data_IF_764085297922
#
_entry.id   IF_764085297922
#
_cell.length_a   1.000
_cell.length_b   1.000
_cell.length_c   1.000
_cell.angle_alpha   90.00
_cell.angle_beta   90.00
_cell.angle_gamma   90.00
#
_symmetry.space_group_name_H-M   'P 1'
#
loop_
_entity.id
_entity.type
_entity.pdbx_description
1 polymer ?
#
# COMPACT_ATOMS: atom_id res chain seq x y z
N UNK A 1 -96.93 -2.32 16.65
CA UNK A 1 -95.70 -2.72 16.46
C UNK A 1 -95.37 -2.42 15.24
N UNK A 2 -94.11 -0.53 15.12
CA UNK A 2 -93.75 0.06 13.95
C UNK A 2 -92.83 -1.28 13.29
N UNK A 3 -92.48 -1.93 12.17
CA UNK A 3 -91.50 -2.32 11.37
C UNK A 3 -91.01 -1.30 10.67
N UNK A 4 -89.61 -0.40 11.27
CA UNK A 4 -88.90 0.26 10.43
C UNK A 4 -88.33 -0.14 9.48
N UNK A 5 -88.29 0.20 8.29
CA UNK A 5 -87.92 0.18 7.39
C UNK A 5 -86.25 1.07 7.00
N UNK A 6 -85.27 0.44 7.45
CA UNK A 6 -83.54 1.36 7.30
C UNK A 6 -83.46 0.97 5.70
N UNK A 7 -83.21 2.31 5.05
CA UNK A 7 -82.56 2.73 4.05
C UNK A 7 -81.13 2.17 3.98
N UNK A 8 -80.44 1.77 3.42
CA UNK A 8 -78.94 1.71 3.60
C UNK A 8 -78.73 2.39 2.19
N UNK A 9 -78.33 3.42 2.88
CA UNK A 9 -77.50 4.36 1.46
C UNK A 9 -75.89 4.38 0.95
N UNK A 10 -75.74 3.45 0.27
CA UNK A 10 -74.03 3.37 -0.05
C UNK A 10 -73.35 4.27 -1.28
N UNK A 11 -72.74 4.94 -0.42
CA UNK A 11 -72.23 6.32 -0.57
C UNK A 11 -71.43 5.47 -1.83
N UNK A 12 -70.90 5.50 -2.97
CA UNK A 12 -69.91 5.45 -4.25
C UNK A 12 -69.14 6.98 -3.95
N UNK A 13 -68.07 6.48 -3.02
CA UNK A 13 -66.75 7.92 -3.21
C UNK A 13 -66.58 7.39 -4.45
N UNK A 14 -66.63 7.84 -5.37
CA UNK A 14 -65.30 8.11 -6.89
C UNK A 14 -64.17 9.15 -6.12
N UNK A 15 -63.21 8.03 -5.99
CA UNK A 15 -61.75 9.19 -6.44
C UNK A 15 -61.27 9.49 -7.69
N UNK A 16 -61.50 10.29 -7.68
CA UNK A 16 -60.59 11.15 -8.83
C UNK A 16 -59.31 10.50 -8.79
N UNK A 17 -59.23 9.36 -9.39
CA UNK A 17 -57.48 9.54 -9.56
C UNK A 17 -57.10 10.44 -10.85
N UNK A 18 -56.64 11.52 -9.94
CA UNK A 18 -55.70 12.32 -10.71
C UNK A 18 -54.68 12.56 -11.67
N UNK A 19 -54.63 12.79 -13.19
CA UNK A 19 -53.53 12.35 -13.86
C UNK A 19 -52.26 11.82 -13.09
N UNK A 20 -51.52 11.17 -13.24
CA UNK A 20 -50.09 10.57 -12.74
C UNK A 20 -49.03 11.08 -13.45
N UNK A 21 -48.58 12.07 -12.57
CA UNK A 21 -47.59 13.07 -13.32
C UNK A 21 -46.82 12.09 -13.67
N UNK A 22 -46.47 12.50 -14.65
CA UNK A 22 -45.07 11.65 -15.24
C UNK A 22 -43.83 12.06 -14.64
N UNK A 23 -43.27 11.10 -13.76
CA UNK A 23 -41.89 11.60 -13.31
C UNK A 23 -40.90 12.02 -13.98
N UNK A 24 -39.72 12.89 -13.45
CA UNK A 24 -39.25 13.75 -14.10
C UNK A 24 -38.24 12.95 -14.95
N UNK A 25 -37.92 13.39 -15.88
CA UNK A 25 -36.47 12.77 -16.01
C UNK A 25 -35.50 12.79 -15.65
N UNK A 26 -34.90 11.56 -15.24
CA UNK A 26 -33.80 11.57 -14.97
C UNK A 26 -31.93 12.07 -15.61
N UNK A 27 -31.27 12.90 -15.23
CA UNK A 27 -30.52 13.26 -15.54
C UNK A 27 -29.37 13.42 -14.85
N UNK A 28 -28.40 12.71 -15.43
CA UNK A 28 -27.20 12.77 -14.14
C UNK A 28 -25.36 12.90 -15.27
N UNK A 29 -24.73 12.74 -14.15
CA UNK A 29 -23.26 12.62 -14.26
C UNK A 29 -23.09 11.22 -14.32
N UNK A 30 -21.84 10.32 -14.71
CA UNK A 30 -22.07 9.44 -14.24
C UNK A 30 -20.49 9.00 -15.32
N UNK A 31 -19.73 8.20 -15.14
CA UNK A 31 -18.21 7.28 -15.31
C UNK A 31 -17.32 8.97 -15.27
N UNK A 32 -17.69 9.35 -14.23
CA UNK A 32 -16.57 10.36 -13.81
C UNK A 32 -15.05 9.89 -13.21
N UNK A 33 -14.32 10.24 -13.28
CA UNK A 33 -13.11 9.92 -12.64
C UNK A 33 -11.85 11.12 -12.52
N UNK A 34 -11.95 11.42 -11.40
CA UNK A 34 -10.73 12.41 -11.19
C UNK A 34 -9.38 12.01 -10.12
N UNK A 35 -8.64 11.29 -10.98
CA UNK A 35 -7.09 11.45 -10.42
C UNK A 35 -6.47 11.96 -9.70
N UNK A 36 -6.00 12.06 -8.39
CA UNK A 36 -5.22 13.24 -7.82
C UNK A 36 -4.02 13.85 -8.97
N UNK A 37 -3.80 15.12 -8.53
CA UNK A 37 -2.70 16.16 -9.71
C UNK A 37 -1.39 15.80 -8.80
N UNK A 38 -0.39 16.34 -9.53
CA UNK A 38 1.11 16.60 -8.33
C UNK A 38 1.16 18.57 -8.68
N UNK A 39 0.56 18.64 -9.69
CA UNK A 39 0.52 19.91 -10.31
C UNK A 39 1.78 20.35 -11.32
N UNK A 40 2.45 19.42 -11.79
CA UNK A 40 3.80 19.59 -13.06
C UNK A 40 2.26 19.09 -13.90
N UNK A 41 1.28 18.68 -14.17
CA UNK A 41 1.12 18.10 -15.32
C UNK A 41 -0.46 18.12 -15.48
N UNK A 42 -1.11 18.67 -16.53
CA UNK A 42 -2.34 18.71 -16.90
C UNK A 42 -3.11 16.80 -16.54
N UNK A 43 -4.34 16.93 -16.14
CA UNK A 43 -5.52 16.08 -15.76
C UNK A 43 -6.32 16.24 -16.82
N UNK A 44 -6.60 14.31 -17.21
CA UNK A 44 -7.70 14.59 -18.48
C UNK A 44 -8.81 14.28 -17.22
N UNK A 45 -9.89 14.62 -17.15
CA UNK A 45 -11.12 14.05 -16.20
C UNK A 45 -12.30 13.11 -17.41
N UNK A 46 -12.54 12.24 -17.51
CA UNK A 46 -13.58 11.52 -18.34
C UNK A 46 -14.86 11.64 -17.75
N UNK A 47 -15.97 12.21 -18.45
CA UNK A 47 -17.39 11.98 -18.00
C UNK A 47 -18.56 11.84 -18.73
N UNK A 48 -19.49 11.08 -18.37
CA UNK A 48 -20.60 10.77 -19.62
C UNK A 48 -21.54 11.93 -18.42
N UNK A 49 -22.90 12.60 -19.34
CA UNK A 49 -23.96 12.90 -19.24
C UNK A 49 -25.02 12.04 -19.76
N UNK A 50 -25.44 11.45 -18.88
CA UNK A 50 -27.08 11.31 -19.20
C UNK A 50 -28.35 11.44 -18.82
N UNK A 51 -29.41 11.58 -20.18
CA UNK A 51 -30.44 11.67 -20.17
C UNK A 51 -31.97 10.19 -20.02
N UNK A 52 -32.78 10.59 -19.42
CA UNK A 52 -33.90 9.23 -19.57
C UNK A 52 -34.72 9.67 -20.98
N UNK A 53 -34.36 11.32 -21.47
CA UNK A 53 -35.33 11.44 -22.39
C UNK A 53 -34.19 12.49 -23.67
N UNK A 54 -34.70 12.50 -24.68
CA UNK A 54 -34.10 13.02 -25.96
C UNK A 54 -34.29 14.62 -25.55
N UNK A 55 -33.27 15.35 -25.20
CA UNK A 55 -33.40 16.91 -25.39
C UNK A 55 -32.07 17.83 -25.57
N UNK A 56 -32.34 18.90 -26.21
CA UNK A 56 -31.20 19.56 -26.10
C UNK A 56 -30.67 20.30 -24.48
N UNK A 57 -29.68 20.06 -24.43
CA UNK A 57 -28.41 20.64 -23.32
C UNK A 57 -27.23 21.16 -23.20
N UNK A 58 -27.03 22.45 -22.24
CA UNK A 58 -25.66 22.90 -22.63
C UNK A 58 -25.02 22.12 -20.99
N UNK A 59 -23.59 21.71 -21.69
CA UNK A 59 -22.93 21.30 -20.75
C UNK A 59 -21.62 22.04 -20.29
N UNK A 60 -21.83 22.42 -19.39
CA UNK A 60 -20.08 23.66 -19.40
C UNK A 60 -19.56 22.97 -17.35
N UNK A 61 -18.03 22.71 -17.80
CA UNK A 61 -17.52 22.69 -16.27
C UNK A 61 -16.28 23.59 -15.79
N UNK A 62 -16.87 23.77 -14.56
CA UNK A 62 -16.15 24.85 -14.25
C UNK A 62 -15.03 24.45 -12.98
N UNK A 63 -13.81 24.98 -12.89
CA UNK A 63 -13.03 24.80 -12.05
C UNK A 63 -13.23 25.88 -11.11
N UNK A 64 -13.05 25.62 -9.76
CA UNK A 64 -12.84 26.49 -8.82
C UNK A 64 -11.27 25.90 -7.97
N UNK A 65 -10.72 27.27 -7.67
CA UNK A 65 -9.99 26.93 -6.60
C UNK A 65 -9.48 28.24 -5.62
N UNK A 66 -8.56 28.44 -4.76
CA UNK A 66 -8.56 29.53 -4.26
C UNK A 66 -8.20 31.15 -4.69
N UNK A 67 -7.69 30.53 -6.19
CA UNK A 67 -7.23 31.43 -7.03
C UNK A 67 -8.33 32.00 -7.97
N UNK A 68 -9.12 31.44 -8.70
CA UNK A 68 -9.98 31.38 -9.86
C UNK A 68 -11.57 30.82 -9.23
N UNK A 69 -12.73 31.64 -8.77
CA UNK A 69 -13.66 31.37 -8.79
C UNK A 69 -14.63 30.76 -10.00
N UNK A 70 -14.92 29.61 -10.03
CA UNK A 70 -15.67 29.09 -11.20
C UNK A 70 -14.97 29.61 -12.42
N UNK A 71 -14.06 28.96 -13.13
CA UNK A 71 -13.60 29.62 -13.89
C UNK A 71 -13.96 28.48 -15.14
N UNK A 72 -14.61 29.11 -16.27
CA UNK A 72 -15.48 27.51 -17.41
C UNK A 72 -14.02 27.10 -18.12
N UNK A 73 -13.93 25.98 -18.20
CA UNK A 73 -12.81 24.80 -18.74
C UNK A 73 -13.31 24.47 -20.05
N UNK A 74 -14.62 23.94 -20.05
CA UNK A 74 -14.90 23.42 -21.16
C UNK A 74 -16.83 23.90 -21.02
N UNK A 75 -17.00 23.89 -22.42
CA UNK A 75 -18.31 24.45 -22.78
C UNK A 75 -19.03 23.09 -23.97
N UNK A 76 -19.78 22.88 -23.81
CA UNK A 76 -20.60 22.23 -25.12
C UNK A 76 -22.13 22.02 -25.14
N UNK A 77 -22.91 22.84 -25.85
CA UNK A 77 -23.78 22.78 -26.54
C UNK A 77 -24.19 21.52 -27.51
N UNK A 78 -25.03 21.02 -26.87
CA UNK A 78 -25.64 19.57 -27.96
C UNK A 78 -27.36 19.36 -27.97
N UNK A 79 -27.68 19.05 -29.03
CA UNK A 79 -28.79 19.16 -29.32
C UNK A 79 -29.52 17.28 -29.78
N UNK A 80 -30.97 17.44 -29.20
CA UNK A 80 -31.53 16.28 -29.10
C UNK A 80 -30.26 14.74 -28.73
N UNK A 81 -29.80 14.73 -27.43
CA UNK A 81 -28.88 13.46 -27.01
C UNK A 81 -29.62 13.08 -25.91
N UNK A 82 -29.07 11.83 -25.48
CA UNK A 82 -30.01 10.86 -24.48
C UNK A 82 -28.99 11.04 -23.67
N UNK A 83 -27.27 10.53 -24.33
CA UNK A 83 -25.68 10.15 -23.71
C UNK A 83 -25.37 10.80 -24.30
N UNK A 84 -23.47 11.55 -23.84
CA UNK A 84 -22.55 11.97 -24.01
C UNK A 84 -21.33 12.12 -23.06
N UNK A 85 -20.59 11.47 -23.98
CA UNK A 85 -19.30 10.92 -23.43
C UNK A 85 -18.04 12.06 -23.97
N UNK A 86 -17.07 12.56 -23.15
CA UNK A 86 -16.13 13.80 -23.06
C UNK A 86 -15.52 13.27 -22.10
N UNK A 87 -13.95 14.19 -22.60
CA UNK A 87 -13.51 14.33 -21.56
C UNK A 87 -12.65 15.92 -21.23
N UNK A 88 -12.20 16.28 -20.22
CA UNK A 88 -11.86 17.67 -19.86
C UNK A 88 -10.69 17.32 -19.11
N UNK A 89 -9.29 18.10 -19.93
CA UNK A 89 -8.59 18.52 -19.88
C UNK A 89 -8.33 19.72 -19.06
N UNK A 90 -7.65 19.69 -17.79
CA UNK A 90 -7.20 20.82 -16.45
C UNK A 90 -6.08 20.57 -16.41
N UNK A 91 -5.32 22.02 -17.30
CA UNK A 91 -4.21 22.50 -17.43
C UNK A 91 -3.23 22.95 -16.25
N UNK A 92 -1.73 21.83 -16.19
CA UNK A 92 -1.44 22.18 -15.04
C UNK A 92 -1.48 23.83 -14.01
N UNK A 93 -1.01 24.72 -15.36
CA UNK A 93 -0.84 25.76 -13.85
C UNK A 93 -2.70 26.19 -13.59
N UNK A 94 -3.37 25.74 -13.44
CA UNK A 94 -4.82 25.79 -12.71
C UNK A 94 -4.35 24.86 -11.41
N UNK A 95 -3.65 23.49 -11.36
CA UNK A 95 -3.23 22.69 -10.18
C UNK A 95 -2.45 23.13 -9.51
N UNK A 96 -2.33 24.47 -8.83
CA UNK A 96 -1.25 24.92 -7.87
C UNK A 96 -2.03 25.11 -6.79
N UNK A 97 -2.85 25.01 -6.23
CA UNK A 97 -3.99 25.06 -4.85
C UNK A 97 -3.82 23.72 -4.29
N UNK A 98 -4.04 23.80 -2.98
CA UNK A 98 -4.57 22.03 -2.47
C UNK A 98 -5.66 22.01 -2.36
N UNK A 99 -6.57 22.71 -2.31
CA UNK A 99 -8.62 22.75 -2.80
C UNK A 99 -8.86 22.94 -4.20
N UNK A 100 -8.95 22.29 -5.12
CA UNK A 100 -8.83 22.43 -5.80
C UNK A 100 -10.74 20.94 -6.64
N UNK A 101 -11.81 21.88 -7.21
CA UNK A 101 -13.25 21.57 -7.34
C UNK A 101 -13.26 21.56 -8.60
N UNK A 102 -13.92 20.68 -9.35
CA UNK A 102 -14.82 20.73 -10.45
C UNK A 102 -15.98 20.68 -10.67
N UNK A 103 -16.84 21.51 -10.92
CA UNK A 103 -18.25 21.31 -11.36
C UNK A 103 -18.67 20.86 -12.42
N UNK A 104 -19.44 19.84 -12.50
CA UNK A 104 -20.33 19.25 -14.03
C UNK A 104 -21.65 20.35 -14.01
N UNK A 105 -21.60 20.89 -14.77
CA UNK A 105 -22.50 21.48 -15.41
C UNK A 105 -23.79 20.92 -16.36
N UNK A 106 -24.91 20.68 -16.51
CA UNK A 106 -25.42 20.56 -17.45
C UNK A 106 -26.82 21.52 -17.27
N UNK A 107 -27.26 22.10 -18.34
CA UNK A 107 -28.58 22.96 -18.10
C UNK A 107 -29.22 23.03 -19.33
N UNK A 108 -30.42 23.60 -20.00
CA UNK A 108 -30.96 23.83 -20.77
C UNK A 108 -32.15 25.29 -19.92
N UNK A 109 -33.24 25.38 -20.88
CA UNK A 109 -34.04 26.36 -20.29
C UNK A 109 -35.36 26.03 -19.30
N UNK A 110 -35.08 24.34 -19.07
CA UNK A 110 -36.30 23.99 -17.74
C UNK A 110 -36.25 23.53 -17.14
N UNK A 111 -34.41 23.27 -16.96
CA UNK A 111 -33.40 22.39 -15.66
C UNK A 111 -32.50 22.63 -15.64
N UNK A 112 -32.12 22.31 -14.98
CA UNK A 112 -30.11 22.80 -14.57
C UNK A 112 -29.92 21.72 -13.30
N UNK A 113 -28.62 21.22 -13.33
CA UNK A 113 -28.16 20.10 -12.73
C UNK A 113 -26.25 20.96 -12.46
N UNK A 114 -26.24 20.48 -11.22
CA UNK A 114 -24.26 21.34 -10.76
C UNK A 114 -24.02 19.92 -10.25
N UNK A 115 -22.91 19.33 -10.09
CA UNK A 115 -22.17 18.08 -9.47
C UNK A 115 -21.10 18.63 -9.51
N UNK A 116 -20.33 19.06 -7.70
CA UNK A 116 -19.54 19.50 -7.66
C UNK A 116 -18.18 17.78 -7.36
N UNK A 117 -17.00 17.96 -8.01
CA UNK A 117 -16.35 16.89 -7.75
C UNK A 117 -14.82 17.36 -7.41
N UNK A 118 -14.37 16.89 -6.42
CA UNK A 118 -13.25 17.54 -5.20
C UNK A 118 -11.67 16.40 -6.21
N UNK A 119 -11.00 17.50 -6.45
CA UNK A 119 -9.61 16.92 -6.80
C UNK A 119 -8.62 16.77 -5.39
N UNK A 120 -7.89 15.89 -5.42
CA UNK A 120 -7.18 15.90 -4.53
C UNK A 120 -5.79 16.07 -5.31
N UNK A 121 -4.52 16.43 -4.25
CA UNK A 121 -3.10 17.14 -4.76
C UNK A 121 -2.27 15.50 -4.29
N UNK A 122 -1.45 15.30 -5.06
CA UNK A 122 -0.54 14.39 -4.87
C UNK A 122 0.18 14.57 -3.40
N UNK A 123 0.21 13.67 -2.19
CA UNK A 123 0.95 13.84 -1.27
C UNK A 123 2.03 13.12 -0.85
N UNK A 124 2.62 13.61 -0.10
CA UNK A 124 4.00 12.91 0.31
C UNK A 124 3.63 12.42 1.79
N UNK A 125 2.78 10.91 1.99
CA UNK A 125 3.00 10.62 3.64
C UNK A 125 4.50 10.06 3.93
N UNK A 126 4.57 10.75 5.12
CA UNK A 126 5.91 10.27 6.16
C UNK A 126 5.41 10.04 7.47
N UNK A 127 5.87 7.98 7.35
CA UNK A 127 5.45 7.45 8.04
C UNK A 127 6.84 6.97 9.57
N UNK A 128 6.54 7.97 10.33
CA UNK A 128 8.28 7.57 10.71
C UNK A 128 8.83 6.49 11.53
N UNK A 129 7.40 5.78 12.16
CA UNK A 129 7.73 4.53 13.25
C UNK A 129 6.56 3.08 12.84
N UNK A 130 6.56 2.21 12.34
CA UNK A 130 6.10 1.23 12.51
C UNK A 130 6.30 0.09 13.39
N UNK A 131 5.52 -0.09 14.57
CA UNK A 131 6.23 -1.05 15.33
C UNK A 131 5.98 -2.44 15.12
N UNK A 132 6.53 -3.45 15.70
CA UNK A 132 6.20 -4.73 14.84
C UNK A 132 4.79 -5.54 15.91
N UNK A 133 4.69 -4.60 17.17
CA UNK A 133 3.67 -5.59 17.78
C UNK A 133 2.06 -5.07 17.51
N UNK A 134 1.91 -4.12 16.30
CA UNK A 134 0.63 -4.22 15.66
C UNK A 134 0.41 -4.22 14.32
N UNK A 135 -0.72 -3.91 13.31
CA UNK A 135 -0.64 -3.57 12.34
C UNK A 135 -0.81 -2.06 12.58
N UNK A 136 0.15 -1.68 12.01
CA UNK A 136 0.22 -0.44 11.64
C UNK A 136 0.69 0.37 9.71
N UNK A 137 -0.92 0.60 10.05
CA UNK A 137 -1.74 1.18 8.90
C UNK A 137 -1.67 2.30 8.53
N UNK A 138 -1.77 3.13 7.60
CA UNK A 138 -1.31 4.23 6.40
C UNK A 138 -2.69 4.09 5.22
N UNK A 139 -3.48 5.14 5.55
CA UNK A 139 -4.45 5.58 4.96
C UNK A 139 -4.99 6.82 4.06
N UNK A 140 -4.54 7.64 2.53
CA UNK A 140 -4.96 8.44 1.86
C UNK A 140 -6.03 8.64 0.90
N UNK A 141 -7.26 9.03 1.47
CA UNK A 141 -8.31 9.42 0.12
C UNK A 141 -7.55 10.38 -0.88
N UNK A 142 -7.33 9.46 -1.90
CA UNK A 142 -7.04 10.34 -3.24
C UNK A 142 -7.78 10.55 -4.69
N UNK A 143 -8.88 9.70 -5.05
CA UNK A 143 -10.10 9.59 -5.85
C UNK A 143 -10.82 9.51 -5.74
N UNK A 144 -11.91 10.83 -6.29
CA UNK A 144 -13.10 10.79 -6.23
C UNK A 144 -13.53 10.43 -7.67
N UNK A 145 -14.34 9.16 -7.60
CA UNK A 145 -15.42 9.38 -8.68
C UNK A 145 -16.84 9.17 -8.61
N UNK A 146 -17.41 9.05 -9.97
CA UNK A 146 -18.78 9.10 -10.32
C UNK A 146 -19.16 7.97 -10.92
N UNK A 147 -19.59 6.79 -10.30
CA UNK A 147 -20.34 6.06 -11.15
C UNK A 147 -21.44 5.96 -12.23
N UNK A 148 -21.92 4.38 -12.64
CA UNK A 148 -22.64 4.41 -13.81
C UNK A 148 -23.59 4.74 -12.94
N UNK A 149 -24.22 4.49 -11.62
CA UNK A 149 -25.43 5.12 -11.07
C UNK A 149 -25.46 6.30 -10.62
N UNK A 150 -24.45 6.99 -10.82
CA UNK A 150 -24.73 8.28 -10.14
C UNK A 150 -24.05 8.47 -9.08
N UNK A 151 -23.41 7.23 -8.27
CA UNK A 151 -23.10 7.49 -6.91
C UNK A 151 -21.83 8.52 -7.04
N UNK A 152 -21.55 8.81 -5.72
CA UNK A 152 -19.94 9.74 -5.57
C UNK A 152 -19.38 8.70 -4.63
N UNK A 153 -18.30 8.48 -5.25
CA UNK A 153 -17.15 7.31 -4.56
C UNK A 153 -16.08 8.41 -4.05
N UNK A 154 -15.59 7.98 -2.49
CA UNK A 154 -14.00 8.29 -2.34
C UNK A 154 -13.38 7.18 -1.88
N UNK A 155 -12.16 7.01 -3.09
CA UNK A 155 -11.49 5.68 -3.01
C UNK A 155 -10.08 6.41 -2.18
N UNK A 156 -9.77 5.01 -1.45
CA UNK A 156 -8.32 5.45 -0.42
C UNK A 156 -7.10 4.58 -1.06
N UNK A 157 -5.95 5.45 -1.39
CA UNK A 157 -5.24 4.20 -0.77
C UNK A 157 -4.34 3.66 0.58
N UNK A 158 -4.12 2.67 0.57
CA UNK A 158 -3.69 1.90 2.16
C UNK A 158 -2.08 1.33 1.51
N UNK A 159 -1.65 1.74 3.04
CA UNK A 159 0.07 0.73 3.49
C UNK A 159 -0.33 0.52 4.04
N UNK A 160 -0.04 -1.19 4.97
CA UNK A 160 0.44 -1.23 6.19
C UNK A 160 1.17 -2.90 6.46
N UNK A 161 2.07 -3.08 7.02
CA UNK A 161 2.87 -4.53 7.19
C UNK A 161 2.31 -5.43 7.94
N UNK A 162 2.35 -6.56 7.73
CA UNK A 162 2.18 -7.47 8.34
C UNK A 162 3.73 -8.07 9.27
N UNK A 163 4.11 -7.83 10.27
CA UNK A 163 5.00 -8.04 10.80
C UNK A 163 5.27 -9.42 10.98
N UNK A 164 6.33 -9.41 11.70
CA UNK A 164 6.92 -11.27 11.88
C UNK A 164 6.16 -11.78 13.18
N UNK A 165 5.12 -12.84 12.84
CA UNK A 165 4.74 -13.98 13.75
C UNK A 165 5.58 -14.30 14.74
N UNK A 166 5.29 -14.00 16.06
CA UNK A 166 6.17 -14.24 16.94
C UNK A 166 7.28 -15.85 16.67
N UNK A 167 8.02 -15.79 16.46
CA UNK A 167 9.34 -16.44 16.76
C UNK A 167 9.50 -17.04 15.46
N UNK A 168 10.46 -17.01 14.99
CA UNK A 168 11.20 -17.88 13.84
C UNK A 168 11.67 -18.93 14.11
N UNK A 169 11.57 -20.19 13.96
CA UNK A 169 12.15 -21.77 14.81
C UNK A 169 12.87 -21.90 13.39
N UNK A 170 14.15 -22.30 13.33
CA UNK A 170 14.70 -22.96 11.88
C UNK A 170 15.87 -23.64 12.90
N UNK A 171 15.72 -24.66 11.75
CA UNK A 171 15.94 -26.50 12.27
C UNK A 171 17.82 -26.72 12.05
N UNK A 172 18.66 -25.67 11.70
CA UNK A 172 19.93 -25.98 11.17
C UNK A 172 20.85 -24.71 11.87
N UNK A 173 20.89 -23.67 11.06
CA UNK A 173 21.38 -22.07 11.69
C UNK A 173 20.53 -20.96 11.45
N UNK A 174 21.04 -20.27 12.45
CA UNK A 174 20.36 -18.73 12.68
C UNK A 174 20.88 -18.30 11.25
N UNK A 175 19.53 -17.68 10.44
CA UNK A 175 19.88 -16.63 8.98
C UNK A 175 18.59 -15.79 9.84
N UNK A 176 18.48 -14.47 9.00
CA UNK A 176 17.57 -13.53 8.91
C UNK A 176 16.88 -13.66 7.69
N UNK A 177 15.47 -14.01 7.99
CA UNK A 177 14.56 -13.80 6.45
C UNK A 177 13.90 -13.12 6.70
N UNK A 178 13.12 -12.00 5.70
CA UNK A 178 12.28 -11.17 5.95
C UNK A 178 11.18 -11.58 5.28
N UNK A 179 11.11 -13.08 4.65
CA UNK A 179 9.63 -13.63 4.11
C UNK A 179 8.12 -13.87 4.92
N UNK A 180 8.63 -13.54 6.07
CA UNK A 180 7.26 -13.00 7.05
C UNK A 180 6.57 -11.82 7.26
N UNK A 181 7.54 -10.69 6.76
CA UNK A 181 7.41 -8.97 6.61
C UNK A 181 6.66 -9.01 5.28
N UNK A 182 5.72 -8.57 5.03
CA UNK A 182 4.56 -8.54 4.15
C UNK A 182 4.05 -6.66 3.96
N UNK A 183 4.36 -6.30 3.06
CA UNK A 183 3.71 -4.86 2.29
C UNK A 183 2.53 -5.22 1.85
N UNK A 184 1.45 -4.78 2.52
CA UNK A 184 0.57 -4.64 1.50
C UNK A 184 -0.20 -3.49 1.28
N UNK A 185 -0.44 -3.38 -0.10
CA UNK A 185 -1.21 -2.40 -0.53
C UNK A 185 -2.40 -2.46 -1.47
N UNK A 186 -3.41 -0.97 -1.17
CA UNK A 186 -4.09 -1.03 -1.68
C UNK A 186 -3.46 0.08 -3.12
N UNK A 187 -3.94 -0.35 -4.17
CA UNK A 187 -3.95 0.65 -4.69
C UNK A 187 -5.10 0.79 -6.14
N UNK A 188 -5.86 1.56 -5.78
CA UNK A 188 -7.14 1.45 -6.63
C UNK A 188 -6.48 2.30 -8.23
N UNK A 189 -7.55 1.91 -9.30
CA UNK A 189 -7.01 2.70 -10.77
C UNK A 189 -5.88 1.97 -11.44
N UNK A 190 -5.62 0.77 -10.90
CA UNK A 190 -4.76 -0.26 -12.20
C UNK A 190 -3.24 1.14 -12.26
N UNK A 191 -2.93 1.94 -11.38
CA UNK A 191 -1.86 2.72 -11.51
C UNK A 191 -0.53 2.04 -11.31
N UNK A 192 0.91 2.09 -11.77
CA UNK A 192 1.87 1.60 -11.59
C UNK A 192 2.79 1.70 -9.97
N UNK A 193 2.72 0.62 -9.68
CA UNK A 193 3.19 0.48 -8.15
C UNK A 193 4.97 0.51 -8.14
N UNK A 194 5.25 1.80 -7.84
CA UNK A 194 6.94 1.57 -8.27
C UNK A 194 7.61 1.79 -6.27
N UNK A 195 8.81 0.93 -6.44
CA UNK A 195 9.33 0.98 -4.96
C UNK A 195 10.78 1.63 -4.79
N UNK A 196 11.07 2.41 -4.13
CA UNK A 196 12.36 3.11 -4.09
C UNK A 196 13.23 2.82 -3.05
N UNK A 197 14.64 2.96 -2.76
CA UNK A 197 15.56 3.50 -1.53
C UNK A 197 15.22 2.14 -0.88
N UNK A 198 14.66 0.87 -0.81
CA UNK A 198 14.32 -0.56 0.57
C UNK A 198 15.48 -0.54 0.36
N UNK A 199 16.32 -0.50 2.07
CA UNK A 199 17.48 -0.35 2.67
C UNK A 199 16.42 -1.47 4.12
N UNK A 200 17.51 -2.26 4.66
CA UNK A 200 17.63 -2.84 5.86
C UNK A 200 18.91 -2.44 6.65
N UNK A 201 18.47 -1.75 7.92
CA UNK A 201 19.82 -1.44 8.95
C UNK A 201 19.66 -2.51 9.79
N UNK A 202 20.38 -2.85 10.08
CA UNK A 202 20.47 -4.35 10.95
C UNK A 202 21.56 -3.92 12.00
N UNK A 203 21.33 -4.01 13.55
CA UNK A 203 22.04 -3.66 14.32
C UNK A 203 23.18 -4.48 14.40
N UNK A 204 24.29 -3.93 14.86
CA UNK A 204 25.84 -4.21 14.72
C UNK A 204 26.79 -3.77 15.42
N UNK A 205 26.66 -3.33 16.58
CA UNK A 205 27.64 -2.25 17.32
C UNK A 205 28.67 -2.88 18.11
N UNK A 206 29.05 -4.81 17.53
CA UNK A 206 29.84 -5.07 18.23
C UNK A 206 30.63 -5.77 16.77
N UNK A 207 30.63 -5.48 15.58
CA UNK A 207 31.48 -6.19 14.39
C UNK A 207 30.86 -7.15 14.32
N UNK A 208 30.10 -7.77 14.66
CA UNK A 208 29.77 -9.08 14.48
C UNK A 208 29.80 -9.43 13.01
N UNK A 209 29.43 -8.88 12.03
CA UNK A 209 29.67 -8.56 10.53
C UNK A 209 30.73 -7.79 9.43
N UNK A 210 31.88 -8.33 10.44
CA UNK A 210 32.99 -6.97 9.85
C UNK A 210 33.24 -6.86 8.44
N UNK A 211 32.24 -7.56 7.78
CA UNK A 211 33.19 -8.29 5.94
C UNK A 211 31.82 -7.15 4.98
N UNK A 212 30.48 -6.97 5.46
CA UNK A 212 29.21 -6.38 4.66
C UNK A 212 29.50 -4.64 5.18
N UNK A 213 28.79 -4.33 4.19
CA UNK A 213 28.80 -2.49 4.08
C UNK A 213 28.12 -2.23 5.75
N UNK A 214 29.02 -0.95 6.31
CA UNK A 214 28.19 0.01 7.44
C UNK A 214 27.78 1.08 7.08
N UNK A 215 27.27 1.43 8.56
CA UNK A 215 26.65 3.08 8.45
C UNK A 215 27.98 3.87 8.52
N UNK A 216 27.64 5.12 8.50
CA UNK A 216 28.63 6.16 8.81
C UNK A 216 29.13 6.17 10.60
N UNK A 217 28.44 5.30 11.13
CA UNK A 217 28.70 5.69 12.45
C UNK A 217 29.12 4.03 13.18
N UNK A 218 29.06 3.43 12.04
CA UNK A 218 29.37 2.16 12.54
C UNK A 218 28.58 1.16 13.34
N UNK A 219 27.40 1.71 13.77
CA UNK A 219 26.47 1.13 14.16
C UNK A 219 25.98 -0.10 13.44
N UNK A 220 25.18 0.07 12.25
CA UNK A 220 24.49 -0.96 11.39
C UNK A 220 25.47 -1.64 10.36
N UNK A 221 24.91 -2.39 10.16
CA UNK A 221 24.76 -3.46 8.68
C UNK A 221 23.88 -2.73 7.44
N UNK A 222 24.09 -2.57 6.30
CA UNK A 222 23.30 -2.27 5.57
C UNK A 222 23.32 -3.16 4.14
N UNK A 223 22.27 -3.22 3.98
CA UNK A 223 21.99 -4.38 2.95
C UNK A 223 20.12 -3.56 1.99
N UNK A 224 20.65 -3.79 0.95
CA UNK A 224 19.50 -3.03 -0.29
C UNK A 224 18.47 -4.48 0.00
N UNK A 225 17.45 -4.00 -0.32
CA UNK A 225 15.85 -5.14 -0.29
C UNK A 225 15.25 -4.64 -1.34
N UNK A 226 14.80 -5.74 -2.07
CA UNK A 226 13.70 -5.30 -2.86
C UNK A 226 12.25 -6.08 -2.36
N UNK A 227 11.17 -5.58 -2.98
CA UNK A 227 10.07 -6.44 -2.61
C UNK A 227 9.56 -7.04 -4.02
N UNK A 228 8.90 -8.10 -3.48
CA UNK A 228 8.69 -9.16 -4.55
C UNK A 228 7.29 -9.43 -4.45
N UNK A 229 6.28 -9.36 -5.32
CA UNK A 229 4.70 -9.82 -5.75
C UNK A 229 4.90 -11.05 -5.20
N UNK A 230 3.86 -11.43 -4.03
CA UNK A 230 3.26 -13.01 -4.09
C UNK A 230 2.18 -12.41 -3.91
N UNK A 231 1.44 -13.83 -3.72
CA UNK A 231 -0.05 -14.06 -3.49
C UNK A 231 -1.20 -13.44 -2.66
N UNK A 232 -0.39 -13.10 -1.52
CA UNK A 232 -1.07 -12.25 -0.56
C UNK A 232 -0.14 -10.79 -0.16
N UNK A 233 0.32 -10.06 -1.19
CA UNK A 233 0.80 -8.69 -1.23
C UNK A 233 2.56 -9.21 -1.46
N UNK A 234 3.16 -8.18 -0.59
CA UNK A 234 4.65 -7.73 -1.54
C UNK A 234 5.43 -8.60 -0.44
N UNK A 235 6.78 -9.77 -0.62
CA UNK A 235 7.75 -9.58 0.37
C UNK A 235 9.01 -8.92 0.16
N UNK A 236 9.59 -8.89 1.16
CA UNK A 236 10.72 -8.19 1.16
C UNK A 236 11.64 -9.00 0.97
N UNK A 237 13.01 -8.93 -0.27
CA UNK A 237 14.05 -9.97 -0.15
C UNK A 237 15.52 -8.89 -0.24
N UNK A 238 16.41 -9.76 0.14
CA UNK A 238 17.64 -8.92 0.07
C UNK A 238 18.40 -9.13 -1.60
N UNK A 239 18.54 -8.13 -1.75
CA UNK A 239 18.41 -7.68 -3.59
C UNK A 239 20.44 -7.10 -3.69
N UNK A 240 21.18 -8.15 -3.13
CA UNK A 240 22.35 -7.90 -3.06
C UNK A 240 23.00 -9.42 -2.86
N UNK A 241 23.76 -9.67 -4.32
CA UNK A 241 25.12 -11.02 -4.02
C UNK A 241 25.56 -10.77 -2.90
N UNK A 242 25.39 -11.97 -1.97
CA UNK A 242 26.37 -11.58 -0.59
C UNK A 242 27.01 -13.17 -0.69
N UNK A 243 28.15 -13.35 0.03
CA UNK A 243 28.84 -14.28 0.36
C UNK A 243 29.03 -14.63 1.24
N UNK A 244 29.23 -16.21 1.91
CA UNK A 244 29.17 -16.97 3.02
C UNK A 244 30.47 -17.52 3.33
N UNK A 245 31.40 -17.75 3.89
CA UNK A 245 32.17 -18.47 4.56
C UNK A 245 31.56 -20.39 4.84
N UNK A 246 31.69 -20.99 4.53
CA UNK A 246 30.91 -22.26 4.75
C UNK A 246 31.18 -22.82 6.38
N UNK A 247 31.80 -22.59 6.55
CA UNK A 247 32.39 -23.18 7.91
C UNK A 247 32.05 -22.22 9.62
N UNK A 248 32.13 -20.93 8.98
CA UNK A 248 32.06 -19.79 10.04
C UNK A 248 30.86 -18.99 10.11
N UNK A 249 30.35 -19.32 8.76
CA UNK A 249 29.29 -18.02 8.60
C UNK A 249 29.03 -17.01 8.34
N UNK A 250 30.61 -16.17 8.21
CA UNK A 250 30.53 -14.79 8.28
C UNK A 250 30.74 -14.54 7.34
N UNK A 251 29.75 -13.95 6.54
CA UNK A 251 29.33 -13.11 5.52
C UNK A 251 29.94 -12.24 4.94
N UNK A 252 30.01 -11.45 3.55
CA UNK A 252 30.88 -10.72 2.56
C UNK A 252 29.92 -10.15 1.50
N UNK A 253 30.03 -9.07 1.36
CA UNK A 253 29.31 -8.27 0.25
C UNK A 253 30.31 -8.05 -0.90
N UNK A 254 31.79 -9.05 -1.32
CA UNK A 254 32.36 -9.26 -2.08
C UNK A 254 33.38 -10.73 -2.10
N UNK A 255 33.27 -10.92 -3.54
CA UNK A 255 33.57 -12.49 -3.68
C UNK A 255 35.18 -12.72 -3.25
N UNK A 256 35.63 -13.40 -1.69
CA UNK A 256 36.58 -14.05 -0.94
C UNK A 256 36.75 -15.31 -1.65
N UNK A 257 38.09 -15.86 -1.58
CA UNK A 257 38.57 -16.96 -1.80
C UNK A 257 38.03 -18.10 -0.56
N UNK A 258 37.79 -19.18 -0.98
CA UNK A 258 36.88 -20.21 0.14
C UNK A 258 35.26 -19.92 0.42
N UNK A 259 35.09 -18.51 0.03
CA UNK A 259 33.48 -18.34 0.65
C UNK A 259 32.54 -18.85 -0.97
N UNK A 260 31.14 -18.64 -0.64
CA UNK A 260 30.04 -19.24 -1.55
C UNK A 260 28.88 -18.11 -1.84
N UNK A 261 28.44 -17.92 -2.71
CA UNK A 261 27.51 -17.28 -2.70
C UNK A 261 26.26 -17.83 -2.20
N UNK A 262 25.06 -16.67 -1.49
CA UNK A 262 24.16 -16.90 -0.94
C UNK A 262 23.07 -15.63 -0.81
N UNK A 263 22.01 -16.21 -0.45
CA UNK A 263 20.90 -14.95 -0.63
C UNK A 263 20.25 -14.88 0.78
N UNK A 264 21.06 -15.36 1.38
CA UNK A 264 20.42 -15.17 3.17
C UNK A 264 21.80 -14.75 3.82
N UNK A 265 21.28 -13.93 4.95
CA UNK A 265 21.90 -13.58 5.51
C UNK A 265 22.38 -14.60 7.35
N UNK A 266 23.37 -15.07 6.91
CA UNK A 266 22.97 -16.13 8.04
C UNK A 266 24.12 -15.36 9.06
N UNK A 267 23.76 -15.50 10.64
CA UNK A 267 24.69 -15.42 11.41
C UNK A 267 25.82 -16.09 11.61
N UNK A 268 27.24 -15.41 12.18
CA UNK A 268 28.76 -15.87 12.59
C UNK A 268 28.20 -17.26 13.73
N UNK A 269 28.75 -18.09 13.42
CA UNK A 269 28.49 -19.56 14.13
C UNK A 269 29.06 -19.06 15.83
N UNK A 270 29.99 -18.37 15.97
CA UNK A 270 30.85 -18.03 17.10
C UNK A 270 30.22 -16.85 17.64
N UNK A 271 29.65 -16.47 17.03
CA UNK A 271 28.45 -14.72 17.92
C UNK A 271 27.05 -14.46 17.60
N UNK A 272 26.70 -16.29 17.41
CA UNK A 272 25.11 -16.21 17.45
C UNK A 272 24.50 -15.90 18.45
N UNK A 273 25.10 -16.28 19.78
CA UNK A 273 24.27 -16.08 20.42
C UNK A 273 24.21 -14.39 21.09
N UNK A 274 25.69 -13.85 21.11
CA UNK A 274 25.01 -12.26 20.62
C UNK A 274 24.41 -11.34 19.96
N UNK A 275 23.71 -12.31 19.09
CA UNK A 275 22.96 -12.12 17.82
C UNK A 275 21.09 -12.70 18.43
N UNK A 276 21.16 -13.23 19.09
CA UNK A 276 19.84 -13.97 19.49
C UNK A 276 18.66 -13.01 19.34
N UNK A 277 18.71 -11.72 19.91
CA UNK A 277 17.71 -10.67 19.73
C UNK A 277 18.28 -9.28 18.76
N UNK A 278 18.14 -9.07 17.41
CA UNK A 278 18.69 -8.30 16.86
C UNK A 278 17.73 -7.12 16.52
N UNK A 279 17.93 -6.38 16.47
CA UNK A 279 16.56 -4.60 16.23
C UNK A 279 17.41 -4.53 14.85
N UNK A 280 16.39 -4.33 14.00
CA UNK A 280 16.31 -4.00 11.90
C UNK A 280 15.44 -2.67 12.44
N UNK A 281 15.89 -2.04 11.24
CA UNK A 281 15.17 -1.02 10.26
C UNK A 281 15.05 -1.00 9.09
N UNK A 282 14.01 -1.15 8.26
CA UNK A 282 13.85 -1.06 7.22
C UNK A 282 13.13 0.10 6.69
N UNK A 283 13.73 0.72 5.83
CA UNK A 283 13.38 2.30 5.33
C UNK A 283 13.02 2.29 3.62
N UNK A 284 11.99 2.47 3.18
CA UNK A 284 11.17 2.84 1.58
C UNK A 284 10.72 3.53 1.49
N UNK A 285 10.24 4.03 -0.03
CA UNK A 285 9.48 4.75 -0.18
C UNK A 285 8.53 3.72 -1.32
N UNK A 286 7.34 3.92 -1.67
CA UNK A 286 6.37 3.45 -2.57
C UNK A 286 5.54 4.93 -2.92
N UNK A 287 5.32 4.37 -4.56
CA UNK A 287 4.71 5.46 -4.73
C UNK A 287 3.86 4.99 -5.42
N UNK A 288 2.19 5.37 -5.65
CA UNK A 288 1.27 5.19 -6.48
C UNK A 288 0.76 6.20 -7.07
N UNK A 289 -0.14 6.89 -6.55
CA UNK A 289 -0.64 8.54 -6.63
C UNK A 289 -0.15 9.10 -6.32
N UNK A 290 -0.01 8.22 -4.66
CA UNK A 290 0.46 9.28 -3.16
C UNK A 290 2.07 8.69 -3.35
N UNK A 291 2.75 9.22 -2.59
CA UNK A 291 4.48 8.66 -2.48
C UNK A 291 3.93 8.25 -0.58
N UNK A 292 4.40 7.22 -0.23
CA UNK A 292 4.42 6.74 1.17
C UNK A 292 5.67 6.71 1.48
N UNK A 293 6.80 7.11 1.99
CA UNK A 293 7.43 6.97 2.95
C UNK A 293 7.55 6.47 4.30
N UNK A 294 8.11 5.23 4.60
CA UNK A 294 8.44 4.74 5.66
C UNK A 294 9.47 4.23 6.41
N UNK A 295 9.29 4.13 7.83
CA UNK A 295 10.39 3.92 8.41
C UNK A 295 9.57 2.66 9.13
N UNK A 296 10.30 1.30 9.29
CA UNK A 296 9.90 0.09 9.97
C UNK A 296 10.51 -0.30 10.81
N UNK A 297 10.28 -0.07 11.89
CA UNK A 297 11.39 -0.51 13.33
C UNK A 297 10.82 -1.84 13.94
N UNK A 298 11.83 -2.83 14.01
CA UNK A 298 11.98 -4.18 14.56
C UNK A 298 12.68 -5.40 15.50
N UNK A 299 12.26 -6.40 16.10
CA UNK A 299 13.40 -7.16 16.84
C UNK A 299 13.09 -8.49 16.23
N UNK A 300 14.27 -8.56 15.77
CA UNK A 300 14.58 -10.59 15.04
C UNK A 300 14.75 -11.19 16.43
N UNK A 301 13.82 -11.69 16.70
CA UNK A 301 14.16 -12.90 17.78
C UNK A 301 14.22 -14.80 17.41
N UNK A 302 15.25 -14.56 17.53
CA UNK A 302 15.59 -16.09 17.21
C UNK A 302 15.63 -17.20 17.89
N UNK A 303 15.09 -18.51 17.92
CA UNK A 303 15.06 -19.56 19.12
C UNK A 303 15.20 -21.12 18.05
N UNK A 304 16.65 -21.21 18.72
CA UNK A 304 16.58 -22.84 19.00
C UNK A 304 16.42 -24.01 19.22
N UNK A 305 15.14 -24.05 19.58
CA UNK A 305 14.42 -25.21 20.28
C UNK A 305 14.28 -26.12 19.18
N UNK A 306 15.36 -26.57 18.30
CA UNK A 306 15.49 -27.18 17.16
C UNK A 306 16.53 -27.97 17.22
N UNK A 307 17.71 -27.77 17.65
CA UNK A 307 18.70 -27.74 17.20
C UNK A 307 18.88 -28.94 18.09
N UNK A 308 18.75 -30.06 17.18
CA UNK A 308 18.79 -31.59 17.97
C UNK A 308 19.84 -32.29 17.64
N UNK A 309 20.33 -33.31 18.23
CA UNK A 309 22.19 -34.11 18.07
C UNK A 309 22.42 -34.38 16.52
N UNK A 310 23.42 -34.17 16.09
CA UNK A 310 23.91 -34.65 14.92
C UNK A 310 23.40 -36.27 14.50
N UNK A 311 22.96 -37.10 15.24
CA UNK A 311 22.37 -38.61 14.89
C UNK A 311 22.14 -39.17 13.85
N UNK A 312 21.52 -37.94 13.05
CA UNK A 312 20.55 -38.63 11.87
C UNK A 312 20.36 -37.73 10.68
N UNK A 313 21.28 -36.58 10.74
CA UNK A 313 21.78 -36.01 9.60
C UNK A 313 23.39 -36.63 8.46
N UNK A 314 23.12 -36.78 7.03
CA UNK A 314 24.33 -37.02 6.79
C UNK A 314 25.41 -35.83 6.31
N UNK A 315 24.66 -34.65 6.75
CA UNK A 315 25.51 -33.23 5.81
C UNK A 315 25.58 -32.53 7.37
N UNK A 316 25.73 -32.91 8.64
CA UNK A 316 26.34 -32.36 9.77
C UNK A 316 27.23 -31.86 9.82
N UNK A 317 27.80 -30.56 10.08
CA UNK A 317 28.56 -29.80 10.14
C UNK A 317 29.05 -29.75 11.69
N UNK A 318 29.91 -30.75 12.15
CA UNK A 318 30.23 -30.78 13.68
C UNK A 318 30.97 -29.47 14.34
N UNK A 319 30.83 -28.91 15.38
CA UNK A 319 31.61 -28.25 15.98
C UNK A 319 32.44 -29.02 16.70
N UNK A 320 33.50 -28.98 16.46
CA UNK A 320 34.61 -30.15 16.94
C UNK A 320 34.37 -29.87 18.77
N UNK A 321 34.63 -31.29 18.89
CA UNK A 321 34.56 -31.28 20.46
C UNK A 321 35.20 -30.71 21.50
N UNK A 322 35.34 -29.50 22.04
CA UNK A 322 36.06 -29.46 23.16
C UNK A 322 34.82 -28.10 23.99
N UNK A 323 34.36 -29.45 25.27
CA UNK A 323 33.67 -28.67 26.08
C UNK A 323 34.85 -28.05 27.21
N UNK A 324 34.77 -26.85 27.31
CA UNK A 324 35.70 -26.54 28.27
C UNK A 324 34.30 -26.58 29.75
N UNK A 325 35.17 -27.73 30.63
CA UNK A 325 34.47 -27.77 32.14
C UNK A 325 35.13 -27.24 32.67
N UNK A 326 34.30 -26.67 33.50
CA UNK A 326 34.99 -25.56 34.99
C UNK A 326 34.70 -26.56 35.94
N UNK A 327 35.70 -27.68 36.11
CA UNK A 327 35.66 -28.40 36.90
C UNK A 327 36.37 -29.43 36.27
N UNK A 328 37.47 -29.50 36.97
CA UNK A 328 38.12 -31.02 37.20
C UNK A 328 38.97 -31.57 36.61
N UNK A 329 40.10 -31.55 36.03
CA UNK A 329 41.53 -32.45 35.27
C UNK A 329 42.21 -31.58 34.30
N UNK A 330 43.59 -31.23 34.63
CA UNK A 330 44.44 -30.78 34.16
C UNK A 330 44.69 -31.99 33.16
N UNK A 331 45.21 -32.07 31.85
CA UNK A 331 46.63 -32.60 31.59
C UNK A 331 46.72 -32.09 29.76
N UNK A 332 48.21 -31.70 29.83
CA UNK A 332 49.08 -31.51 28.15
C UNK A 332 48.49 -32.29 27.31
N UNK A 333 48.53 -31.55 25.93
CA UNK A 333 48.70 -32.30 24.73
C UNK A 333 50.00 -32.89 23.76
N UNK A 334 49.94 -33.90 23.69
CA UNK A 334 50.71 -34.46 22.93
C UNK A 334 50.08 -35.07 21.42
N UNK A 335 51.34 -34.36 20.19
CA UNK A 335 50.83 -34.41 19.40
C UNK A 335 51.29 -35.67 18.36
N UNK A 336 50.86 -36.56 17.67
CA UNK A 336 51.65 -37.95 16.86
C UNK A 336 50.72 -37.99 16.01
N UNK A 337 51.00 -37.60 14.65
CA UNK A 337 50.59 -38.53 13.39
C UNK A 337 50.31 -37.34 12.67
#
# INVERSE_FOLDING_TARGET
MKAGLIAVFIIINYAIVGPIEPDDPIRQFINVFAPPYSGATAIEIPFTFESSIRESVTIEILFENDTYARQIIYTRSLDNIISFSSQVTIPSFLLHEEKCLLWLNARNSTFGISRPVALFHTTELKITEFQSEGLTHAVIANINYIDDESVSHLIEEEIWFEGFIATIETAYYGYLTLDNLRINLINPGNQPINFFNFTLRLGDTNHHFPLLRRSIDDAYVLLNLRPIYSIDGYMLVIDETMYVHPTTFIMSDALIEGFVPSNRLYFPKDRFHELQTTFFIIEGEVTMYNTFSFTYKGLYYFNQALIGPCSHSVYCVTTSDEQKSIGAYEETIIIHG
#
